data_IF_307038096322
#
_entry.id   IF_307038096322
#
_cell.length_a   1.000
_cell.length_b   1.000
_cell.length_c   1.000
_cell.angle_alpha   90.00
_cell.angle_beta   90.00
_cell.angle_gamma   90.00
#
_symmetry.space_group_name_H-M   'P 1'
#
loop_
_entity.id
_entity.type
_entity.pdbx_description
1 polymer ?
#
# COMPACT_ATOMS: atom_id res chain seq x y z
N UNK A 1 3.51 2.31 -28.89
CA UNK A 1 2.34 1.61 -27.55
C UNK A 1 1.50 2.70 -27.44
N UNK A 2 0.24 2.15 -26.92
CA UNK A 2 -1.33 2.72 -26.36
C UNK A 2 -0.73 3.69 -25.25
N UNK A 3 -1.31 4.84 -25.13
CA UNK A 3 -0.74 5.58 -23.92
C UNK A 3 -1.46 4.98 -22.77
N UNK A 4 -2.58 4.81 -22.63
CA UNK A 4 -2.98 3.84 -21.73
C UNK A 4 -2.29 2.72 -21.01
N UNK A 5 -2.09 1.92 -22.10
CA UNK A 5 -0.77 0.55 -21.55
C UNK A 5 0.28 0.81 -21.34
N UNK A 6 0.94 2.34 -21.52
CA UNK A 6 2.01 2.25 -21.02
C UNK A 6 1.61 3.24 -19.71
N UNK A 7 0.73 4.01 -19.35
CA UNK A 7 0.77 4.16 -17.90
C UNK A 7 -0.08 3.11 -16.99
N UNK A 8 -0.64 2.37 -17.68
CA UNK A 8 -0.76 0.56 -16.64
C UNK A 8 0.95 0.49 -16.20
N UNK A 9 1.66 -0.02 -17.12
CA UNK A 9 2.51 -0.46 -16.96
C UNK A 9 3.64 0.42 -15.72
N UNK A 10 3.57 1.73 -16.11
CA UNK A 10 4.65 2.90 -15.60
C UNK A 10 3.76 2.56 -13.69
N UNK A 11 2.04 2.59 -13.70
CA UNK A 11 1.63 2.10 -12.48
C UNK A 11 1.86 1.63 -11.66
N UNK A 12 1.60 0.16 -12.38
CA UNK A 12 2.12 -1.57 -11.80
C UNK A 12 4.00 -1.28 -11.24
N UNK A 13 4.72 -0.75 -12.24
CA UNK A 13 5.72 -1.17 -11.57
C UNK A 13 6.17 0.13 -10.49
N UNK A 14 5.60 1.46 -10.88
CA UNK A 14 5.84 1.96 -9.23
C UNK A 14 5.49 2.16 -7.83
N UNK A 15 3.79 1.28 -8.57
CA UNK A 15 3.22 0.50 -7.11
C UNK A 15 4.23 -0.98 -6.34
N UNK A 16 4.43 -1.42 -7.17
CA UNK A 16 5.44 -2.67 -6.44
C UNK A 16 6.81 -2.25 -6.34
N UNK A 17 7.55 -1.39 -6.74
CA UNK A 17 8.87 -1.07 -6.69
C UNK A 17 8.87 0.18 -5.21
N UNK A 18 7.39 0.85 -4.64
CA UNK A 18 6.92 1.22 -3.68
C UNK A 18 7.09 0.36 -2.42
N UNK A 19 6.28 -0.84 -2.89
CA UNK A 19 6.50 -1.47 -2.24
C UNK A 19 7.53 -2.10 -0.88
N UNK A 20 8.59 -2.90 -2.50
CA UNK A 20 10.21 -3.48 -2.57
C UNK A 20 10.62 -2.18 -1.38
N UNK A 21 10.72 -0.95 -1.84
CA UNK A 21 11.55 0.09 -1.38
C UNK A 21 11.04 0.86 0.26
N UNK A 22 9.63 0.51 0.55
CA UNK A 22 9.48 1.14 1.66
C UNK A 22 9.09 0.05 2.67
N UNK A 23 7.46 -1.05 2.59
CA UNK A 23 7.51 -1.73 3.12
C UNK A 23 8.62 -3.16 3.67
N UNK A 24 9.19 -3.25 2.58
CA UNK A 24 10.56 -4.49 3.49
C UNK A 24 11.41 -3.75 4.40
N UNK A 25 11.58 -2.36 4.10
CA UNK A 25 12.77 -2.18 5.86
C UNK A 25 11.72 -1.47 6.32
N UNK A 26 10.76 -1.17 6.13
CA UNK A 26 9.73 -0.46 7.21
C UNK A 26 9.52 -1.98 8.09
N UNK A 27 9.15 -3.11 7.14
CA UNK A 27 8.74 -4.45 8.72
C UNK A 27 9.98 -4.56 9.26
N UNK A 28 11.61 -4.47 8.28
CA UNK A 28 12.42 -4.79 9.37
C UNK A 28 12.76 -3.84 10.61
N UNK A 29 12.95 -2.33 10.48
CA UNK A 29 13.18 -1.61 11.34
C UNK A 29 12.41 -1.23 12.17
N UNK A 30 10.75 -1.23 11.79
CA UNK A 30 9.72 -0.59 13.04
C UNK A 30 8.65 -2.00 12.86
N UNK A 31 8.45 -2.57 12.21
CA UNK A 31 7.13 -3.67 12.82
C UNK A 31 7.35 -4.40 12.98
N UNK A 32 8.61 -5.38 12.80
CA UNK A 32 9.17 -6.44 13.29
C UNK A 32 8.55 -6.75 14.47
N UNK A 33 8.69 -6.06 15.59
CA UNK A 33 8.44 -6.61 16.95
C UNK A 33 7.07 -7.06 17.25
N UNK A 34 6.00 -5.86 16.31
CA UNK A 34 4.61 -6.49 17.00
C UNK A 34 3.97 -7.93 15.81
N UNK A 35 5.08 -8.48 14.89
CA UNK A 35 4.93 -9.67 14.60
C UNK A 35 5.29 -10.52 15.24
N UNK A 36 7.06 -10.52 15.38
CA UNK A 36 7.64 -11.53 16.24
C UNK A 36 8.03 -11.66 17.75
N UNK A 37 8.23 -12.12 18.60
CA UNK A 37 8.60 -11.89 20.20
C UNK A 37 7.46 -11.72 21.02
N UNK A 38 8.20 -11.21 22.10
CA UNK A 38 7.15 -11.58 23.07
C UNK A 38 6.17 -10.45 23.55
N UNK A 39 6.40 -9.51 22.38
CA UNK A 39 5.10 -8.19 22.42
C UNK A 39 4.30 -8.31 21.30
N UNK A 40 4.45 -9.75 20.25
CA UNK A 40 3.86 -9.88 19.05
C UNK A 40 2.49 -9.85 19.58
N UNK A 41 1.48 -8.61 18.54
CA UNK A 41 0.08 -8.54 18.69
C UNK A 41 -0.97 -8.70 17.79
N UNK A 42 -0.05 -9.14 16.58
CA UNK A 42 -0.51 -9.33 14.96
C UNK A 42 -0.56 -10.70 14.68
N UNK A 43 0.14 -11.81 15.33
CA UNK A 43 -0.55 -13.12 15.89
C UNK A 43 -1.84 -13.62 15.47
N UNK A 44 -2.60 -12.66 16.81
CA UNK A 44 -3.49 -12.69 17.05
C UNK A 44 -4.73 -12.55 16.60
N UNK A 45 -4.37 -11.96 15.11
CA UNK A 45 -5.61 -11.34 13.89
C UNK A 45 -4.61 -11.84 12.46
N UNK A 46 -3.64 -11.71 12.62
CA UNK A 46 -2.76 -12.02 11.04
C UNK A 46 -1.94 -13.49 11.08
N UNK A 47 -2.19 -13.99 9.72
CA UNK A 47 -1.11 -14.77 9.64
C UNK A 47 0.21 -14.24 9.69
N UNK A 48 0.66 -14.74 10.41
CA UNK A 48 1.96 -14.42 10.77
C UNK A 48 3.64 -15.17 10.51
N UNK A 49 4.83 -15.03 10.14
CA UNK A 49 5.77 -16.18 10.00
C UNK A 49 5.93 -17.14 11.34
N UNK A 50 5.17 -17.08 12.38
CA UNK A 50 5.17 -17.83 13.49
C UNK A 50 4.69 -19.15 13.06
N UNK A 51 3.71 -19.34 12.29
CA UNK A 51 2.88 -20.36 11.46
C UNK A 51 3.31 -20.37 9.92
N UNK A 52 4.86 -20.96 9.82
CA UNK A 52 5.56 -20.87 8.26
C UNK A 52 4.64 -21.72 7.32
N UNK A 53 3.63 -22.39 7.96
CA UNK A 53 2.57 -23.37 6.71
C UNK A 53 1.42 -22.24 6.06
N UNK A 54 1.17 -21.44 6.92
CA UNK A 54 0.15 -20.78 6.53
C UNK A 54 0.80 -19.30 6.02
N UNK A 55 2.05 -18.78 6.77
CA UNK A 55 2.99 -17.94 6.08
C UNK A 55 3.26 -18.08 5.00
N UNK A 56 3.60 -19.15 4.35
CA UNK A 56 3.90 -19.15 3.06
C UNK A 56 2.90 -19.33 1.65
N UNK A 57 2.05 -19.62 2.06
CA UNK A 57 0.81 -19.62 1.30
C UNK A 57 -0.04 -17.88 1.02
N UNK A 58 0.14 -17.48 2.16
CA UNK A 58 -0.04 -15.74 2.30
C UNK A 58 0.81 -15.33 0.89
N UNK A 59 2.32 -15.62 1.25
CA UNK A 59 3.10 -14.98 0.55
C UNK A 59 3.05 -15.42 -1.01
N UNK A 60 2.52 -16.42 -1.12
CA UNK A 60 2.26 -16.98 -3.02
C UNK A 60 1.08 -15.79 -3.14
N UNK A 61 0.34 -15.41 -2.47
CA UNK A 61 -0.90 -14.55 -2.97
C UNK A 61 -0.72 -13.11 -2.76
N UNK A 62 1.08 -12.78 -1.94
CA UNK A 62 1.42 -11.44 -1.98
C UNK A 62 1.13 -10.57 -3.13
N UNK A 63 2.25 -11.06 -4.12
CA UNK A 63 2.79 -10.60 -5.49
C UNK A 63 0.98 -10.47 -6.16
N UNK A 64 0.89 -11.39 -6.66
CA UNK A 64 -0.67 -11.45 -7.28
C UNK A 64 -1.70 -10.47 -6.86
N UNK A 65 -1.98 -10.04 -5.58
CA UNK A 65 -2.41 -9.30 -4.98
C UNK A 65 -2.08 -7.75 -4.90
N UNK A 66 -1.01 -7.23 -5.22
CA UNK A 66 -0.24 -6.39 -5.25
C UNK A 66 -0.66 -5.51 -6.96
N UNK A 67 -0.65 -6.73 -7.52
CA UNK A 67 -0.77 -6.44 -9.10
C UNK A 67 -1.88 -6.12 -9.69
N UNK A 68 -3.20 -7.15 -8.94
CA UNK A 68 -4.53 -7.05 -8.68
C UNK A 68 -4.94 -5.11 -8.57
N UNK A 69 -4.23 -4.86 -7.22
CA UNK A 69 -4.35 -3.77 -6.61
C UNK A 69 -4.17 -2.48 -7.39
N UNK A 70 -3.01 -2.42 -8.31
CA UNK A 70 -2.47 -1.67 -9.04
C UNK A 70 -3.09 -1.67 -10.28
N UNK A 71 -3.53 -2.78 -10.56
CA UNK A 71 -4.69 -2.76 -11.90
C UNK A 71 -5.90 -1.91 -11.27
N UNK A 72 -6.91 -1.95 -10.53
CA UNK A 72 -7.91 -1.58 -10.21
C UNK A 72 -7.87 -0.25 -9.64
N UNK A 73 -6.09 0.59 -8.82
CA UNK A 73 -6.46 1.82 -8.84
C UNK A 73 -6.12 2.71 -10.49
N UNK A 74 -5.35 1.96 -11.25
CA UNK A 74 -4.82 2.92 -12.60
C UNK A 74 -6.26 2.74 -13.77
N UNK A 75 -7.33 1.13 -13.32
CA UNK A 75 -8.23 1.60 -14.35
C UNK A 75 -9.32 2.83 -13.36
N UNK A 76 -8.84 3.50 -12.06
CA UNK A 76 -9.75 4.61 -12.18
C UNK A 76 -8.44 6.12 -12.03
N UNK A 77 -7.83 5.71 -12.07
CA UNK A 77 -7.16 6.81 -12.93
C UNK A 77 -6.92 7.18 -14.70
N UNK A 78 -7.12 5.81 -15.09
CA UNK A 78 -7.31 6.43 -16.50
C UNK A 78 -8.60 6.91 -16.98
N UNK A 79 -9.64 6.59 -15.92
CA UNK A 79 -11.15 7.60 -16.03
C UNK A 79 -11.09 8.94 -16.61
N UNK A 80 -10.08 9.51 -15.40
CA UNK A 80 -9.69 11.13 -14.89
C UNK A 80 -8.37 11.86 -15.65
N UNK A 81 -7.91 10.72 -16.26
CA UNK A 81 -6.51 10.98 -16.92
C UNK A 81 -6.52 12.19 -17.54
N UNK A 82 -7.66 12.45 -18.57
CA UNK A 82 -7.23 13.80 -19.02
C UNK A 82 -7.72 15.17 -18.55
N UNK A 83 -7.89 14.96 -17.12
CA UNK A 83 -8.39 15.89 -16.01
C UNK A 83 -6.81 16.56 -15.63
N UNK A 84 -6.26 15.22 -15.24
CA UNK A 84 -5.14 14.72 -14.05
C UNK A 84 -3.87 15.17 -14.85
N UNK A 85 -3.54 14.96 -16.14
CA UNK A 85 -2.51 15.27 -16.66
C UNK A 85 -2.54 16.99 -16.86
N UNK A 86 -3.60 17.91 -16.93
CA UNK A 86 -3.68 19.23 -16.93
C UNK A 86 -3.17 19.81 -15.48
N UNK A 87 -3.03 19.19 -14.52
CA UNK A 87 -3.08 19.50 -13.36
C UNK A 87 -1.45 19.68 -12.92
N UNK A 88 -1.57 20.99 -11.95
CA UNK A 88 -0.23 20.95 -11.45
C UNK A 88 0.80 19.73 -10.97
N UNK A 89 1.94 19.54 -10.53
CA UNK A 89 2.34 18.43 -10.00
C UNK A 89 1.77 18.26 -8.66
N UNK A 90 1.45 19.36 -7.68
CA UNK A 90 1.25 18.91 -6.23
C UNK A 90 -0.20 18.77 -6.57
N UNK A 91 -0.67 19.34 -7.54
CA UNK A 91 -2.06 18.43 -7.28
C UNK A 91 -2.31 16.96 -7.65
N UNK A 92 -1.74 16.50 -8.96
CA UNK A 92 -1.26 14.96 -9.60
C UNK A 92 -0.79 14.25 -8.40
N UNK A 93 0.14 14.95 -7.21
CA UNK A 93 1.13 13.89 -5.87
C UNK A 93 -0.53 13.88 -5.51
N UNK A 94 -0.70 14.74 -5.05
CA UNK A 94 -1.64 14.56 -3.86
C UNK A 94 -2.91 13.80 -4.45
N UNK A 95 -3.84 13.86 -5.81
CA UNK A 95 -4.45 12.70 -5.80
C UNK A 95 -4.28 11.12 -5.97
N UNK A 96 -2.72 11.08 -6.12
CA UNK A 96 -1.91 9.72 -6.01
C UNK A 96 -1.63 9.21 -4.93
N UNK A 97 -1.57 10.21 -3.91
CA UNK A 97 -1.16 9.72 -2.65
C UNK A 97 -2.56 9.91 -1.90
N UNK A 98 -3.69 10.45 -2.07
CA UNK A 98 -4.94 10.59 -1.88
C UNK A 98 -5.78 8.84 -2.57
N UNK A 99 -5.58 8.41 -3.71
CA UNK A 99 -6.05 7.35 -3.67
C UNK A 99 -5.75 6.44 -3.58
N UNK A 100 -4.24 6.19 -3.16
CA UNK A 100 -3.69 4.89 -2.75
C UNK A 100 -3.88 5.26 -0.99
N UNK A 101 -3.70 6.10 -0.08
CA UNK A 101 -3.63 6.00 0.84
C UNK A 101 -5.34 5.81 1.23
N UNK A 102 -6.78 6.68 1.00
CA UNK A 102 -7.85 6.11 0.98
C UNK A 102 -8.23 4.80 0.85
N UNK A 103 -7.96 4.43 -0.54
CA UNK A 103 -8.77 3.16 -1.46
C UNK A 103 -7.51 2.10 -1.12
N UNK A 104 -6.67 2.25 -1.32
CA UNK A 104 -5.45 1.03 -0.38
C UNK A 104 -5.43 0.80 0.79
N UNK A 105 -5.50 1.71 1.54
CA UNK A 105 -5.65 1.59 2.82
C UNK A 105 -6.52 1.80 3.90
N UNK A 106 -7.13 3.03 3.97
CA UNK A 106 -7.99 3.22 5.20
C UNK A 106 -9.53 2.53 4.51
N UNK A 107 -9.86 2.63 3.66
CA UNK A 107 -11.38 1.87 3.21
C UNK A 107 -11.12 0.75 2.62
N UNK A 108 -9.81 0.11 3.12
CA UNK A 108 -9.56 -1.51 2.69
C UNK A 108 -9.94 -2.44 3.94
N UNK A 109 -11.02 -3.15 3.16
CA UNK A 109 -11.42 -4.38 4.17
C UNK A 109 -10.44 -5.22 4.39
N UNK A 110 -9.62 -5.17 5.24
CA UNK A 110 -8.74 -6.68 5.78
C UNK A 110 -8.60 -6.48 6.89
N UNK A 111 -7.90 -7.76 7.25
CA UNK A 111 -7.22 -7.57 9.12
C UNK A 111 -6.21 -6.62 9.05
N UNK A 112 -6.08 -5.86 8.87
CA UNK A 112 -5.30 -4.94 8.84
C UNK A 112 -5.37 -3.92 10.32
N UNK A 113 -5.22 -3.55 11.31
CA UNK A 113 -5.05 -2.14 12.07
C UNK A 113 -4.90 -1.14 11.54
N UNK A 114 -4.54 -1.10 10.54
CA UNK A 114 -4.43 0.77 9.42
C UNK A 114 -5.71 0.64 9.29
N UNK A 115 -6.91 -0.09 9.38
CA UNK A 115 -8.06 0.41 8.15
C UNK A 115 -8.56 0.89 8.93
N UNK A 116 -9.80 1.68 8.30
CA UNK A 116 -10.71 1.81 9.68
C UNK A 116 -11.91 0.89 9.84
N UNK A 117 -12.46 -0.04 9.16
CA UNK A 117 -12.50 -1.75 10.12
C UNK A 117 -11.68 -2.29 11.33
N UNK A 118 -10.50 -2.00 10.64
CA UNK A 118 -9.93 -2.60 11.86
C UNK A 118 -9.21 -1.52 12.92
N UNK A 119 -9.53 -0.34 12.88
CA UNK A 119 -9.60 0.88 13.98
C UNK A 119 -11.05 0.85 15.04
N UNK A 120 -11.95 0.10 14.22
CA UNK A 120 -13.22 -0.24 14.84
C UNK A 120 -13.49 -1.17 15.17
N UNK A 121 -13.27 -2.93 15.36
CA UNK A 121 -13.23 -4.20 15.43
C UNK A 121 -12.05 -4.09 16.62
N UNK A 122 -11.09 -3.71 16.41
CA UNK A 122 -10.16 -4.26 17.04
C UNK A 122 -10.03 -4.57 18.80
N UNK A 123 -9.67 -5.43 19.28
CA UNK A 123 -9.22 -5.94 20.60
C UNK A 123 -8.24 -4.87 21.42
N UNK A 124 -8.49 -4.80 22.54
CA UNK A 124 -7.92 -3.73 23.70
C UNK A 124 -6.19 -3.51 23.29
N UNK A 125 -5.70 -5.05 23.20
CA UNK A 125 -4.23 -5.01 22.68
C UNK A 125 -3.48 -4.73 21.96
N UNK A 126 -4.37 -3.53 21.29
CA UNK A 126 -3.67 -3.00 19.96
C UNK A 126 -3.64 -1.30 20.04
N UNK A 127 -2.91 -0.91 20.67
CA UNK A 127 -2.48 0.64 21.04
C UNK A 127 -2.82 1.70 19.72
N UNK A 128 -3.08 2.87 20.16
CA UNK A 128 -3.43 3.49 18.74
C UNK A 128 -1.47 4.41 18.37
N UNK A 129 -0.71 3.66 18.93
CA UNK A 129 0.41 3.66 18.51
C UNK A 129 0.67 2.76 17.36
N UNK A 130 0.38 1.98 17.24
CA UNK A 130 0.46 0.67 16.53
C UNK A 130 -0.74 0.74 14.93
N UNK A 131 -1.69 2.01 15.21
CA UNK A 131 -2.85 2.24 14.14
C UNK A 131 -1.99 3.64 13.24
N UNK A 132 -1.25 4.45 14.09
CA UNK A 132 -0.20 5.04 13.34
C UNK A 132 1.07 4.87 12.96
N UNK A 133 1.46 3.73 13.51
CA UNK A 133 2.83 3.49 12.65
C UNK A 133 2.19 2.26 10.97
N UNK A 134 1.65 1.99 11.41
CA UNK A 134 0.59 0.89 10.23
C UNK A 134 0.28 1.94 8.91
N UNK A 135 -0.48 3.36 9.33
CA UNK A 135 -0.96 4.35 8.41
C UNK A 135 0.42 4.92 7.84
N UNK A 136 0.87 5.25 8.53
CA UNK A 136 2.37 5.96 8.25
C UNK A 136 2.90 5.39 7.44
N UNK A 137 2.97 3.77 7.21
CA UNK A 137 3.85 2.75 6.33
C UNK A 137 2.90 2.97 5.34
N UNK A 138 1.66 3.17 5.33
CA UNK A 138 0.58 3.11 3.59
C UNK A 138 1.06 4.57 3.23
N UNK A 139 1.20 5.87 3.92
CA UNK A 139 0.77 6.89 3.34
C UNK A 139 2.16 7.17 3.13
N UNK A 140 3.78 6.56 3.76
CA UNK A 140 4.83 6.61 2.96
C UNK A 140 4.83 5.70 1.77
N UNK A 141 4.56 4.64 1.93
CA UNK A 141 4.34 4.10 0.41
C UNK A 141 3.94 4.48 -1.09
N UNK A 142 2.14 5.45 -0.84
CA UNK A 142 1.87 6.36 -1.09
C UNK A 142 2.66 7.59 -2.08
N UNK A 143 3.47 7.93 -1.38
CA UNK A 143 4.55 9.20 -1.29
C UNK A 143 5.05 8.62 -2.35
N UNK A 144 5.89 7.57 -1.91
CA UNK A 144 7.00 6.99 -3.25
C UNK A 144 6.30 6.64 -4.07
N UNK A 145 5.34 5.90 -4.49
CA UNK A 145 4.19 5.09 -5.54
C UNK A 145 4.35 6.58 -6.25
N UNK A 146 4.06 7.45 -6.06
CA UNK A 146 3.15 8.86 -7.05
C UNK A 146 4.58 9.37 -6.84
N UNK A 147 5.48 9.51 -6.45
CA UNK A 147 6.86 10.15 -7.14
C UNK A 147 7.40 9.28 -7.97
N UNK A 148 7.56 8.45 -8.17
CA UNK A 148 8.30 7.35 -9.05
C UNK A 148 7.24 7.58 -10.59
N UNK A 149 6.19 7.32 -10.03
CA UNK A 149 4.87 7.16 -11.10
C UNK A 149 4.86 8.43 -12.05
N UNK A 150 5.43 9.99 -10.99
CA UNK A 150 4.87 11.36 -12.05
C UNK A 150 6.21 11.56 -12.22
N UNK A 151 7.39 10.80 -12.52
CA UNK A 151 9.01 10.79 -12.58
C UNK A 151 8.79 10.07 -13.83
N UNK A 152 8.42 9.22 -13.79
CA UNK A 152 8.32 8.32 -15.46
C UNK A 152 7.20 8.64 -16.69
N UNK A 153 6.49 9.26 -16.11
CA UNK A 153 5.45 10.11 -17.20
C UNK A 153 5.69 11.44 -17.46
N UNK A 154 6.43 12.49 -16.76
CA UNK A 154 6.90 13.29 -17.00
C UNK A 154 8.23 13.16 -18.02
N UNK A 155 9.24 12.73 -18.06
CA UNK A 155 10.14 11.95 -18.85
C UNK A 155 9.91 11.59 -20.16
N UNK A 156 8.58 11.63 -20.84
CA UNK A 156 8.07 10.80 -21.82
C UNK A 156 6.95 11.34 -22.21
#
# INVERSE_FOLDING_TARGET
>A
MNPKIKITIQFIFSHLLAYLLVSIPYFQLVMKEYYEGDSAVFPLFLVTSSDGAAWSRAMTWLFPSLLLQALLIVSFLHLIWDWFQKQPFNKQMFVLIWMRTILGGLAAISPSVGSLEGMVFMISEVTITIHIYVLFEIFLQSLVQAGIFLWLVKRF
#
